data_IF_822249775220
#
_entry.id   IF_822249775220
#
_cell.length_a   1.000
_cell.length_b   1.000
_cell.length_c   1.000
_cell.angle_alpha   90.00
_cell.angle_beta   90.00
_cell.angle_gamma   90.00
#
_symmetry.space_group_name_H-M   'P 1'
#
loop_
_entity.id
_entity.type
_entity.pdbx_description
1 polymer ?
#
# COMPACT_ATOMS: atom_id res chain seq x y z
N UNK A 1 -5.72 29.05 -2.60
CA UNK A 1 -5.68 27.77 -2.00
C UNK A 1 -5.47 27.85 -0.34
N UNK A 2 -6.17 27.85 0.43
CA UNK A 2 -5.76 27.57 1.89
C UNK A 2 -5.81 26.49 2.56
N UNK A 3 -5.22 25.93 3.49
CA UNK A 3 -5.08 24.85 3.91
C UNK A 3 -6.47 24.25 4.41
N UNK A 4 -6.92 25.20 5.55
CA UNK A 4 -8.27 25.27 6.29
C UNK A 4 -9.15 24.83 5.10
N UNK A 5 -9.07 25.43 4.21
CA UNK A 5 -10.06 24.73 2.78
C UNK A 5 -9.80 23.69 2.64
N UNK A 6 -8.96 23.09 2.57
CA UNK A 6 -8.26 21.59 2.23
C UNK A 6 -9.29 20.78 3.36
N UNK A 7 -8.81 20.89 4.28
CA UNK A 7 -9.44 20.43 5.77
C UNK A 7 -10.67 20.23 5.81
N UNK A 8 -11.98 21.73 5.53
CA UNK A 8 -12.98 21.37 5.34
C UNK A 8 -13.44 20.34 4.61
N UNK A 9 -13.33 20.72 3.03
CA UNK A 9 -13.21 19.63 2.05
C UNK A 9 -13.02 18.19 2.12
N UNK A 10 -12.05 17.64 2.80
CA UNK A 10 -11.65 16.60 3.78
C UNK A 10 -12.67 15.98 4.46
N UNK A 11 -13.05 16.68 5.13
CA UNK A 11 -14.03 16.53 6.31
C UNK A 11 -15.79 16.25 5.76
N UNK A 12 -15.86 17.17 4.81
CA UNK A 12 -17.10 16.51 4.26
C UNK A 12 -16.88 15.47 3.35
N UNK A 13 -16.02 14.88 2.45
CA UNK A 13 -15.73 13.48 2.14
C UNK A 13 -15.99 12.78 2.67
N UNK A 14 -15.22 12.63 4.03
CA UNK A 14 -15.34 11.97 5.39
C UNK A 14 -16.67 11.67 5.48
N UNK A 15 -17.28 12.42 6.10
CA UNK A 15 -18.81 12.56 6.49
C UNK A 15 -19.58 11.85 5.55
N UNK A 16 -19.50 12.25 4.65
CA UNK A 16 -20.86 12.23 2.99
C UNK A 16 -21.57 13.42 3.62
N UNK A 17 -21.69 14.14 4.55
CA UNK A 17 -22.78 15.07 4.61
C UNK A 17 -22.30 16.46 5.35
N UNK A 18 -22.79 17.57 4.37
CA UNK A 18 -22.27 18.92 4.94
C UNK A 18 -22.59 19.48 6.47
N UNK A 19 -23.75 18.68 6.77
CA UNK A 19 -24.15 19.39 8.45
C UNK A 19 -23.15 18.70 9.38
N UNK A 20 -23.19 17.29 9.24
CA UNK A 20 -22.41 16.83 10.54
C UNK A 20 -20.73 16.78 9.88
N UNK A 21 -20.28 17.30 8.35
CA UNK A 21 -18.99 17.75 8.38
C UNK A 21 -19.14 19.27 9.26
N UNK A 22 -19.88 20.06 9.52
CA UNK A 22 -19.59 21.40 10.05
C UNK A 22 -20.01 20.94 11.50
N UNK A 23 -20.15 20.52 12.14
CA UNK A 23 -20.85 19.68 13.32
C UNK A 23 -19.54 19.33 13.91
N UNK A 24 -18.82 18.47 13.04
CA UNK A 24 -17.07 18.00 13.68
C UNK A 24 -15.99 18.93 13.79
N UNK A 25 -16.37 19.93 12.68
CA UNK A 25 -15.45 20.70 12.32
C UNK A 25 -15.29 21.80 13.18
N UNK A 26 -16.82 22.26 14.12
CA UNK A 26 -17.75 23.38 15.05
C UNK A 26 -17.66 24.27 14.64
N UNK A 27 -18.20 24.60 13.37
CA UNK A 27 -18.03 25.52 11.90
C UNK A 27 -19.83 25.83 12.04
N UNK A 28 -20.19 26.72 11.31
CA UNK A 28 -21.74 26.70 10.96
C UNK A 28 -22.14 25.94 9.84
N UNK A 29 -22.41 25.46 9.19
CA UNK A 29 -23.13 24.70 8.13
C UNK A 29 -23.39 25.60 6.55
N UNK A 30 -23.93 26.92 6.59
CA UNK A 30 -23.66 27.84 5.83
C UNK A 30 -22.06 28.94 5.31
N UNK A 31 -21.04 28.91 6.48
CA UNK A 31 -19.96 28.81 6.22
C UNK A 31 -19.31 27.72 5.69
N UNK A 32 -19.87 26.59 6.18
CA UNK A 32 -18.70 25.46 5.37
C UNK A 32 -19.09 25.06 3.96
N UNK A 33 -20.51 25.31 3.81
CA UNK A 33 -21.11 25.45 2.27
C UNK A 33 -20.40 26.92 1.29
N UNK A 34 -20.16 28.10 2.14
CA UNK A 34 -19.57 28.56 1.52
C UNK A 34 -18.28 28.70 0.97
N UNK A 35 -17.06 28.04 1.83
CA UNK A 35 -15.82 28.00 1.77
C UNK A 35 -15.85 26.58 0.39
N UNK A 36 -16.67 26.19 0.60
CA UNK A 36 -16.65 24.65 -0.48
C UNK A 36 -16.96 25.30 -2.28
N UNK A 37 -17.93 25.98 -1.81
CA UNK A 37 -18.49 27.15 -3.24
C UNK A 37 -17.21 27.85 -3.66
N UNK A 38 -16.86 28.29 -2.65
CA UNK A 38 -15.38 29.41 -2.78
C UNK A 38 -14.56 28.77 -3.63
N UNK A 39 -13.97 27.27 -2.95
CA UNK A 39 -12.88 26.23 -3.56
C UNK A 39 -13.42 25.82 -5.19
N UNK A 40 -14.52 25.24 -5.34
CA UNK A 40 -15.40 25.03 -6.41
C UNK A 40 -14.78 26.27 -7.43
N UNK A 41 -15.10 27.31 -7.08
CA UNK A 41 -14.92 29.07 -8.08
C UNK A 41 -13.48 28.97 -8.59
N UNK A 42 -12.43 28.83 -7.12
CA UNK A 42 -11.45 28.86 -7.53
C UNK A 42 -10.87 27.94 -8.66
N UNK A 43 -11.16 26.68 -8.45
CA UNK A 43 -10.61 25.52 -9.45
C UNK A 43 -11.41 25.78 -10.90
N UNK A 44 -12.50 26.99 -11.13
CA UNK A 44 -13.31 26.50 -12.04
C UNK A 44 -14.27 25.19 -12.45
N UNK A 45 -14.22 24.39 -11.33
CA UNK A 45 -15.08 22.49 -11.58
C UNK A 45 -15.44 22.60 -10.40
N UNK A 46 -16.87 22.01 -10.31
CA UNK A 46 -17.10 20.92 -9.69
C UNK A 46 -16.53 19.35 -8.91
N UNK A 47 -16.27 19.89 -7.54
CA UNK A 47 -15.64 18.80 -6.82
C UNK A 47 -16.83 17.57 -5.58
N UNK A 48 -17.79 18.31 -6.00
CA UNK A 48 -19.19 17.83 -4.79
C UNK A 48 -20.32 17.67 -5.68
N UNK A 49 -20.78 16.06 -5.79
CA UNK A 49 -22.03 15.87 -6.29
C UNK A 49 -22.91 16.16 -4.92
N UNK A 50 -23.85 16.90 -4.78
CA UNK A 50 -24.96 17.35 -3.60
C UNK A 50 -26.10 16.42 -4.20
N UNK A 51 -26.06 14.72 -3.26
CA UNK A 51 -27.65 14.25 -3.69
C UNK A 51 -28.58 14.60 -2.85
N UNK A 52 -29.41 14.00 -2.71
CA UNK A 52 -30.82 14.17 -1.12
C UNK A 52 -30.12 13.70 -0.18
N UNK A 53 -29.27 12.87 -0.15
CA UNK A 53 -29.20 11.09 0.67
C UNK A 53 -27.30 11.63 1.57
N UNK A 54 -26.72 11.68 0.14
CA UNK A 54 -25.36 11.84 0.44
C UNK A 54 -24.50 12.75 -0.35
N UNK A 55 -23.27 13.10 0.22
CA UNK A 55 -22.31 13.97 -0.97
C UNK A 55 -21.33 12.65 -1.29
N UNK A 56 -21.02 12.93 -3.01
CA UNK A 56 -20.26 12.08 -3.95
C UNK A 56 -19.03 13.15 -4.38
N UNK A 57 -17.99 12.52 -4.69
CA UNK A 57 -17.22 13.16 -5.28
C UNK A 57 -16.76 12.99 -7.24
N UNK A 58 -17.16 14.24 -7.45
CA UNK A 58 -16.44 14.22 -8.91
C UNK A 58 -15.02 13.44 -9.12
N UNK A 59 -15.01 13.50 -10.73
CA UNK A 59 -13.67 12.68 -10.60
C UNK A 59 -12.33 14.03 -10.62
N UNK A 60 -12.36 15.11 -10.76
CA UNK A 60 -11.60 16.19 -9.94
C UNK A 60 -11.84 16.19 -9.07
N UNK A 61 -12.58 15.93 -7.64
CA UNK A 61 -13.29 15.78 -6.65
C UNK A 61 -12.29 14.68 -5.98
N UNK A 62 -11.97 13.59 -6.40
CA UNK A 62 -11.44 12.32 -6.08
C UNK A 62 -9.90 12.37 -6.23
N UNK A 63 -9.46 13.75 -7.45
CA UNK A 63 -7.90 14.25 -6.92
C UNK A 63 -7.81 15.12 -6.53
N UNK A 64 -8.94 15.76 -6.23
CA UNK A 64 -8.19 17.13 -4.74
C UNK A 64 -8.41 16.30 -3.54
N UNK A 65 -8.90 15.43 -3.24
CA UNK A 65 -8.78 14.36 -2.28
C UNK A 65 -7.81 13.80 -1.58
N UNK A 66 -7.05 12.81 -2.82
CA UNK A 66 -5.69 12.65 -2.69
C UNK A 66 -4.61 13.67 -2.28
N UNK A 67 -4.86 14.98 -3.32
CA UNK A 67 -3.56 15.98 -3.43
C UNK A 67 -4.00 16.64 -1.52
N UNK A 68 -5.11 16.86 -1.16
CA UNK A 68 -5.39 17.25 -0.29
C UNK A 68 -4.89 16.46 1.37
N UNK A 69 -5.12 15.20 0.94
CA UNK A 69 -4.35 14.19 2.26
C UNK A 69 -2.65 14.35 2.30
N UNK A 70 -2.24 14.92 0.84
CA UNK A 70 -1.02 14.69 0.80
C UNK A 70 -0.28 15.74 1.33
N UNK A 71 -0.89 16.34 0.88
CA UNK A 71 -0.52 18.51 1.73
C UNK A 71 -0.88 18.61 2.83
N UNK A 72 -2.04 18.31 3.91
CA UNK A 72 -2.03 18.22 4.80
C UNK A 72 -1.14 17.19 5.72
N UNK A 73 -0.48 15.96 5.12
CA UNK A 73 0.13 15.06 5.97
C UNK A 73 1.50 15.86 5.83
N UNK A 74 1.96 16.42 4.74
CA UNK A 74 3.56 17.10 4.98
C UNK A 74 3.66 18.17 5.66
N UNK A 75 2.68 19.09 5.87
CA UNK A 75 2.38 20.24 6.78
C UNK A 75 2.31 19.77 8.28
N UNK A 76 1.37 18.83 8.69
CA UNK A 76 1.55 18.18 10.20
C UNK A 76 2.93 17.86 10.48
N UNK A 77 3.53 17.42 9.23
CA UNK A 77 4.93 16.80 9.43
C UNK A 77 5.85 17.54 9.54
N UNK A 78 5.88 19.03 9.12
CA UNK A 78 6.49 19.69 9.20
C UNK A 78 6.42 20.65 10.23
N UNK A 79 5.53 20.85 10.76
CA UNK A 79 5.13 21.71 11.76
C UNK A 79 5.83 20.93 13.08
N UNK A 80 5.78 19.24 13.20
CA UNK A 80 6.09 18.50 14.06
C UNK A 80 7.63 18.73 13.92
N UNK A 81 7.87 18.77 12.96
CA UNK A 81 10.14 18.82 12.98
C UNK A 81 10.48 20.08 13.59
N UNK A 82 9.56 21.55 13.06
CA UNK A 82 9.53 22.14 14.07
C UNK A 82 9.74 22.52 15.04
N UNK A 83 8.44 21.92 15.90
CA UNK A 83 8.02 22.10 17.36
C UNK A 83 8.62 20.99 18.04
N UNK A 84 9.32 20.03 17.38
CA UNK A 84 10.17 18.85 18.46
C UNK A 84 11.24 19.63 19.28
N UNK A 85 11.34 19.95 20.01
CA UNK A 85 12.69 20.38 21.17
C UNK A 85 13.72 19.49 21.02
N UNK A 86 15.13 19.74 20.23
CA UNK A 86 15.86 18.60 20.18
C UNK A 86 16.39 17.91 21.18
N UNK A 87 15.64 17.73 21.95
CA UNK A 87 15.50 16.66 23.63
C UNK A 87 14.66 15.41 23.37
N UNK A 88 13.45 15.34 22.85
CA UNK A 88 12.47 14.92 22.86
C UNK A 88 12.04 13.96 21.08
N UNK A 89 13.04 12.71 21.04
CA UNK A 89 12.59 12.04 20.27
C UNK A 89 11.28 11.55 19.97
N UNK A 90 10.25 11.84 18.81
CA UNK A 90 8.90 11.50 18.41
C UNK A 90 8.76 11.78 17.52
N UNK A 91 7.10 11.92 17.01
CA UNK A 91 6.31 12.22 15.53
C UNK A 91 6.15 10.81 15.38
N UNK A 92 5.64 10.93 13.63
CA UNK A 92 4.62 9.81 12.90
C UNK A 92 6.08 9.54 11.51
N UNK A 93 6.30 8.14 11.85
CA UNK A 93 6.63 7.65 10.59
C UNK A 93 5.80 6.50 10.02
N UNK A 94 5.35 6.85 8.51
CA UNK A 94 4.78 6.04 8.02
C UNK A 94 5.71 5.49 6.86
N UNK A 95 5.26 4.10 6.70
CA UNK A 95 5.49 3.13 6.55
C UNK A 95 4.55 2.48 5.14
N UNK A 96 4.52 2.44 4.26
CA UNK A 96 4.16 1.88 2.86
C UNK A 96 3.89 0.50 2.48
N UNK A 97 3.60 0.06 1.49
CA UNK A 97 3.55 -1.38 1.56
C UNK A 97 3.51 -2.81 2.59
N UNK A 98 3.81 -4.08 2.15
CA UNK A 98 3.79 -4.96 3.10
C UNK A 98 4.57 -5.12 3.88
N UNK A 99 4.88 -4.52 5.18
CA UNK A 99 5.76 -4.78 6.19
C UNK A 99 6.32 -6.10 6.82
N UNK A 100 7.35 -5.94 6.62
CA UNK A 100 8.22 -7.80 7.20
C UNK A 100 8.13 -7.76 8.67
N UNK A 101 8.18 -8.54 9.19
CA UNK A 101 8.35 -8.96 10.57
C UNK A 101 9.21 -7.89 11.45
N UNK A 102 10.29 -8.22 10.36
CA UNK A 102 11.75 -7.61 11.02
C UNK A 102 11.56 -6.29 11.19
N UNK A 103 11.22 -5.50 10.13
CA UNK A 103 10.26 -4.10 10.17
C UNK A 103 9.64 -3.70 11.48
N UNK A 104 8.54 -4.59 11.30
CA UNK A 104 7.24 -4.34 12.66
C UNK A 104 7.99 -4.64 14.35
N UNK A 105 9.33 -5.45 14.33
CA UNK A 105 10.00 -5.70 15.40
C UNK A 105 10.85 -4.51 15.42
N UNK A 106 11.48 -3.67 14.44
CA UNK A 106 12.16 -2.56 14.93
C UNK A 106 11.11 -1.09 14.94
N UNK A 107 9.83 -1.41 14.24
CA UNK A 107 9.07 -0.43 14.67
C UNK A 107 8.40 -0.42 16.48
N UNK A 108 8.67 -1.68 17.05
CA UNK A 108 8.14 -2.29 17.89
C UNK A 108 9.37 -1.86 19.42
N UNK A 109 10.07 -2.47 18.97
CA UNK A 109 11.64 -1.62 20.01
C UNK A 109 11.65 -0.17 19.94
N UNK A 110 11.44 0.47 18.64
CA UNK A 110 11.79 1.65 19.14
C UNK A 110 10.44 2.14 19.73
N UNK A 111 9.22 2.00 19.32
CA UNK A 111 7.91 2.62 20.02
C UNK A 111 8.29 2.67 21.67
N UNK A 112 8.84 1.25 21.87
CA UNK A 112 9.03 1.01 23.91
C UNK A 112 9.87 1.89 24.01
N UNK A 113 11.16 2.15 23.45
CA UNK A 113 11.86 3.25 23.97
C UNK A 113 11.37 4.70 23.79
N UNK A 114 10.86 5.12 22.49
CA UNK A 114 10.16 5.89 22.60
C UNK A 114 9.06 6.15 22.48
N UNK A 115 8.14 6.48 23.52
CA UNK A 115 6.61 6.48 23.50
C UNK A 115 5.68 7.50 22.72
N UNK A 116 6.82 8.60 22.27
CA UNK A 116 6.05 9.43 21.33
C UNK A 116 6.45 9.43 20.14
N UNK A 117 6.89 8.50 19.60
CA UNK A 117 7.25 7.64 18.28
C UNK A 117 5.96 7.12 17.57
N UNK A 118 4.86 7.37 16.80
CA UNK A 118 3.73 6.73 16.14
C UNK A 118 4.27 6.40 14.56
N UNK A 119 3.87 5.14 14.71
CA UNK A 119 3.90 4.37 13.26
C UNK A 119 2.37 4.10 12.79
N UNK A 120 2.57 4.81 11.33
CA UNK A 120 1.59 4.39 10.58
C UNK A 120 2.05 3.26 9.56
N UNK A 121 0.81 2.46 9.23
CA UNK A 121 1.39 1.69 7.90
C UNK A 121 0.39 1.66 7.07
N UNK A 122 0.82 2.20 5.59
CA UNK A 122 0.14 2.35 4.64
C UNK A 122 0.17 0.92 3.65
N UNK A 123 -1.28 0.13 3.33
CA UNK A 123 -1.25 -0.43 2.55
C UNK A 123 -2.49 -0.01 1.43
N UNK A 124 -1.52 0.01 -0.01
CA UNK A 124 -2.20 -0.20 -1.40
C UNK A 124 -1.56 -1.05 -2.24
N UNK A 125 -1.62 -0.44 -3.53
CA UNK A 125 -1.11 -0.92 -4.92
C UNK A 125 0.30 -0.17 -5.01
N UNK A 126 1.22 -0.31 -5.54
CA UNK A 126 2.66 -0.47 -5.87
C UNK A 126 2.66 0.96 -6.02
N UNK A 127 1.46 1.31 -6.98
CA UNK A 127 2.36 2.90 -7.63
C UNK A 127 1.55 3.36 -6.87
N UNK A 128 0.33 3.70 -6.10
CA UNK A 128 0.27 4.35 -5.10
C UNK A 128 1.09 4.59 -3.78
N UNK A 129 1.10 3.57 -3.44
CA UNK A 129 2.52 3.25 -2.26
C UNK A 129 3.66 4.69 -3.20
N UNK A 130 4.36 3.74 -4.17
CA UNK A 130 5.53 4.54 -4.86
C UNK A 130 4.88 6.13 -4.96
N UNK A 131 4.19 6.60 -6.02
CA UNK A 131 3.64 7.63 -5.47
C UNK A 131 3.29 8.61 -4.04
N UNK A 132 3.33 7.91 -3.72
CA UNK A 132 3.22 8.48 -2.23
C UNK A 132 4.45 8.49 -1.13
N UNK A 133 5.51 8.25 -1.69
CA UNK A 133 7.00 8.07 -1.09
C UNK A 133 7.31 8.82 -2.40
N UNK A 134 7.37 9.33 -3.47
CA UNK A 134 7.98 10.27 -3.81
C UNK A 134 7.54 11.90 -3.35
N UNK A 135 6.51 11.85 -3.39
CA UNK A 135 5.86 13.20 -2.12
C UNK A 135 6.24 13.52 -1.39
N UNK A 136 6.48 12.24 -0.70
CA UNK A 136 6.89 12.57 0.54
C UNK A 136 6.04 12.16 1.94
N UNK A 137 4.73 12.14 1.88
CA UNK A 137 3.74 11.42 2.46
C UNK A 137 3.41 10.43 2.86
N UNK A 138 4.42 9.24 2.48
CA UNK A 138 4.86 8.35 3.40
C UNK A 138 7.25 8.50 3.41
N UNK A 139 7.34 7.89 4.88
CA UNK A 139 8.78 8.15 4.67
C UNK A 139 9.34 6.97 4.28
N UNK A 140 9.01 5.35 4.32
CA UNK A 140 9.53 4.39 3.76
C UNK A 140 8.57 3.40 3.00
N UNK A 141 9.33 2.34 2.49
CA UNK A 141 8.02 1.39 1.60
C UNK A 141 8.69 -0.16 1.81
N UNK A 142 8.00 -0.91 2.00
CA UNK A 142 8.60 -2.44 1.74
C UNK A 142 7.98 -2.61 0.54
N UNK A 143 8.67 -3.14 -0.68
CA UNK A 143 8.53 -3.96 -1.82
C UNK A 143 9.03 -5.57 -1.62
N UNK A 144 8.62 -6.13 -2.95
CA UNK A 144 9.41 -7.35 -2.92
C UNK A 144 10.38 -6.94 -4.40
N UNK A 145 11.03 -7.34 -4.19
CA UNK A 145 12.26 -7.69 -5.52
C UNK A 145 11.77 -8.22 -6.35
N UNK A 146 12.21 -8.08 -8.08
CA UNK A 146 12.99 -6.86 -8.21
C UNK A 146 11.92 -5.31 -8.06
N UNK A 147 12.60 -4.25 -7.72
CA UNK A 147 12.03 -2.71 -7.85
C UNK A 147 13.39 -1.92 -8.68
N UNK A 148 13.00 -1.17 -9.52
CA UNK A 148 13.42 -0.19 -9.58
C UNK A 148 14.12 0.92 -8.47
N UNK A 149 15.03 0.87 -8.09
CA UNK A 149 16.15 1.42 -6.86
C UNK A 149 16.78 2.68 -7.52
N UNK A 150 16.52 2.79 -8.49
CA UNK A 150 17.74 4.04 -9.62
C UNK A 150 17.70 5.28 -8.51
N UNK A 151 16.30 5.91 -8.18
CA UNK A 151 16.34 6.83 -7.18
C UNK A 151 15.82 6.81 -5.71
N UNK A 152 16.02 5.96 -5.67
CA UNK A 152 15.90 5.41 -3.92
C UNK A 152 17.17 4.99 -3.03
N UNK A 153 17.56 4.87 -2.15
CA UNK A 153 18.29 3.96 -0.83
C UNK A 153 17.33 3.17 -0.59
N UNK A 154 18.01 1.68 -0.18
CA UNK A 154 17.24 0.89 0.41
C UNK A 154 18.20 -0.06 1.54
N UNK A 155 17.49 -1.03 1.72
CA UNK A 155 17.86 -2.28 2.77
C UNK A 155 17.25 -3.37 2.54
N UNK A 156 17.94 -4.55 2.03
CA UNK A 156 17.99 -5.66 1.90
C UNK A 156 16.93 -6.45 3.03
N UNK A 157 16.10 -6.63 2.84
CA UNK A 157 15.61 -7.69 3.86
C UNK A 157 15.57 -9.21 4.17
N UNK A 158 16.02 -9.60 5.79
CA UNK A 158 16.42 -10.96 6.06
C UNK A 158 14.92 -11.87 5.30
N UNK A 159 13.29 -11.59 4.80
CA UNK A 159 13.05 -12.14 4.55
C UNK A 159 12.78 -12.75 3.58
N UNK A 160 12.14 -13.61 2.94
CA UNK A 160 12.24 -14.32 1.70
C UNK A 160 10.79 -14.96 1.64
N UNK A 161 10.18 -15.35 0.64
CA UNK A 161 8.79 -16.13 0.36
C UNK A 161 8.73 -16.43 -0.90
N UNK A 162 8.28 -18.00 -1.28
CA UNK A 162 8.33 -18.96 -2.20
C UNK A 162 7.25 -18.73 -3.15
N UNK A 163 6.91 -18.36 -4.27
CA UNK A 163 6.27 -18.18 -4.97
C UNK A 163 5.71 -19.29 -4.89
N UNK A 164 4.43 -19.92 -5.62
CA UNK A 164 3.29 -20.61 -5.53
C UNK A 164 2.36 -20.52 -5.75
N UNK A 165 1.31 -21.84 -6.36
CA UNK A 165 -0.25 -21.18 -6.84
C UNK A 165 -1.41 -21.92 -5.60
N UNK A 166 -2.07 -21.02 -5.05
CA UNK A 166 -3.07 -21.42 -4.70
C UNK A 166 -4.07 -21.72 -5.72
N UNK A 167 -4.75 -22.89 -4.97
CA UNK A 167 -5.54 -23.45 -6.14
C UNK A 167 -7.17 -24.09 -5.37
N UNK A 168 -8.14 -24.95 -5.75
CA UNK A 168 -9.24 -25.94 -5.08
C UNK A 168 -8.18 -27.06 -4.76
N UNK A 169 -8.36 -27.20 -3.36
CA UNK A 169 -8.10 -28.45 -3.05
C UNK A 169 -8.46 -30.33 -3.61
N UNK A 170 -9.37 -30.05 -4.22
CA UNK A 170 -9.77 -31.26 -4.83
C UNK A 170 -9.70 -31.15 -7.02
N UNK A 171 -8.88 -30.00 -7.27
CA UNK A 171 -8.08 -30.13 -8.74
C UNK A 171 -7.16 -31.30 -8.31
N UNK A 172 -6.72 -31.61 -9.81
CA UNK A 172 -5.74 -32.51 -9.85
C UNK A 172 -4.31 -32.51 -9.96
N UNK A 173 -4.44 -30.37 -10.33
CA UNK A 173 -2.89 -30.49 -9.78
C UNK A 173 -2.99 -30.49 -8.36
N UNK A 174 -4.27 -30.53 -7.40
CA UNK A 174 -3.73 -30.50 -5.68
C UNK A 174 -2.97 -31.63 -5.61
N UNK A 175 -3.35 -32.85 -6.02
CA UNK A 175 -2.67 -33.70 -5.92
C UNK A 175 -0.76 -33.96 -5.64
N UNK A 176 -0.45 -33.04 -6.77
CA UNK A 176 1.11 -32.63 -6.55
C UNK A 176 2.01 -32.09 -5.74
N UNK A 177 2.82 -32.30 -5.13
CA UNK A 177 3.73 -31.77 -4.06
C UNK A 177 4.49 -30.37 -4.46
N UNK A 178 4.22 -29.97 -5.94
CA UNK A 178 4.58 -28.38 -6.32
C UNK A 178 4.00 -28.48 -8.01
N UNK A 179 4.17 -27.26 -8.08
CA UNK A 179 3.85 -26.67 -9.67
C UNK A 179 4.63 -26.75 -10.83
N UNK A 180 4.80 -27.37 -11.71
CA UNK A 180 6.23 -27.08 -12.91
C UNK A 180 5.59 -26.02 -13.69
N UNK A 181 7.19 -25.58 -14.48
CA UNK A 181 6.76 -24.96 -15.73
C UNK A 181 5.96 -25.11 -16.27
N UNK A 182 5.95 -26.79 -17.12
CA UNK A 182 4.66 -26.80 -18.24
C UNK A 182 3.39 -27.02 -17.80
N UNK A 183 3.26 -26.85 -16.08
CA UNK A 183 1.71 -27.00 -15.31
C UNK A 183 1.26 -25.45 -15.31
N UNK A 184 2.06 -24.39 -15.14
CA UNK A 184 1.41 -23.49 -14.91
C UNK A 184 1.03 -22.44 -16.45
N UNK A 185 1.66 -23.38 -17.63
CA UNK A 185 1.07 -22.32 -18.56
C UNK A 185 -0.19 -22.96 -19.15
N UNK A 186 -0.53 -24.06 -18.70
CA UNK A 186 -1.71 -25.40 -19.06
C UNK A 186 -3.31 -24.31 -18.14
N UNK A 187 -2.84 -23.98 -17.22
CA UNK A 187 -4.06 -23.15 -16.31
C UNK A 187 -4.48 -21.98 -16.45
N UNK A 188 -6.02 -21.27 -16.16
CA UNK A 188 -5.73 -20.10 -16.03
C UNK A 188 -5.83 -19.37 -15.11
N UNK A 189 -4.66 -18.43 -14.95
CA UNK A 189 -4.14 -17.96 -13.93
C UNK A 189 -4.54 -16.48 -13.94
N UNK A 190 -4.48 -16.10 -12.52
CA UNK A 190 -5.30 -14.78 -11.88
C UNK A 190 -3.45 -14.34 -11.38
N UNK A 191 -3.54 -13.37 -11.83
CA UNK A 191 -1.75 -12.69 -11.47
C UNK A 191 -1.59 -11.65 -11.50
N UNK A 192 -0.72 -10.70 -10.56
CA UNK A 192 0.07 -9.59 -10.34
C UNK A 192 -0.20 -8.74 -11.85
N UNK A 193 -0.88 -7.26 -11.82
CA UNK A 193 -0.72 -6.84 -13.04
C UNK A 193 1.21 -5.72 -12.89
N UNK A 194 1.96 -5.96 -11.97
CA UNK A 194 3.19 -5.14 -11.90
C UNK A 194 4.24 -6.17 -13.01
N UNK A 195 4.53 -5.15 -14.05
CA UNK A 195 5.31 -5.72 -15.31
C UNK A 195 6.60 -6.43 -14.31
N UNK A 196 7.15 -6.15 -13.62
CA UNK A 196 8.21 -6.87 -13.17
C UNK A 196 8.27 -8.01 -12.43
N UNK A 197 6.79 -8.39 -11.62
CA UNK A 197 6.57 -9.73 -11.46
C UNK A 197 6.14 -10.62 -12.43
N UNK A 198 5.66 -10.16 -13.35
CA UNK A 198 5.24 -10.72 -14.95
C UNK A 198 6.59 -11.05 -14.98
N UNK A 199 7.87 -9.94 -15.67
CA UNK A 199 8.81 -10.45 -16.14
C UNK A 199 9.55 -11.98 -15.47
N UNK A 200 9.43 -11.67 -14.21
CA UNK A 200 10.60 -12.48 -13.17
C UNK A 200 9.56 -14.35 -13.73
N UNK A 201 8.47 -14.22 -13.17
CA UNK A 201 7.98 -15.27 -14.10
C UNK A 201 7.94 -16.21 -15.04
N UNK A 202 7.76 -14.92 -16.14
CA UNK A 202 8.17 -15.22 -17.36
C UNK A 202 9.52 -15.97 -17.52
N UNK A 203 10.55 -15.05 -16.83
CA UNK A 203 12.18 -15.58 -17.15
C UNK A 203 12.03 -17.03 -15.99
N UNK A 204 11.72 -17.56 -14.88
CA UNK A 204 10.94 -18.80 -14.40
C UNK A 204 10.59 -20.08 -15.01
N UNK A 205 9.84 -19.31 -15.86
CA UNK A 205 9.11 -20.43 -17.13
C UNK A 205 9.72 -20.73 -18.27
N UNK A 206 10.69 -20.17 -18.24
CA UNK A 206 11.55 -20.09 -19.83
C UNK A 206 10.60 -19.24 -21.17
N UNK A 207 9.48 -18.69 -20.67
CA UNK A 207 8.57 -18.31 -21.87
C UNK A 207 8.12 -16.67 -21.78
N UNK A 208 7.74 -16.03 -23.16
CA UNK A 208 6.69 -15.05 -22.81
C UNK A 208 5.10 -14.96 -22.13
N UNK A 209 5.00 -13.81 -21.33
CA UNK A 209 4.25 -13.72 -20.51
C UNK A 209 3.23 -13.79 -21.21
N UNK A 210 2.91 -13.59 -22.98
CA UNK A 210 1.77 -13.54 -23.76
C UNK A 210 1.21 -15.47 -23.99
N UNK A 211 2.24 -16.06 -23.36
CA UNK A 211 2.20 -17.78 -23.86
C UNK A 211 1.37 -18.42 -22.71
N UNK A 212 0.58 -17.19 -21.18
CA UNK A 212 0.12 -17.70 -19.93
C UNK A 212 -1.41 -17.25 -20.20
N UNK A 213 -1.73 -18.24 -20.18
CA UNK A 213 -3.34 -18.09 -20.15
C UNK A 213 -3.23 -17.06 -18.77
N UNK A 214 -3.67 -16.37 -18.98
CA UNK A 214 -3.73 -14.65 -17.56
C UNK A 214 -5.78 -15.03 -18.20
N UNK A 215 -6.50 -15.32 -16.86
CA UNK A 215 -7.92 -15.40 -17.13
C UNK A 215 -8.30 -13.89 -16.57
N UNK A 216 -7.15 -13.21 -15.22
CA UNK A 216 -7.46 -11.89 -14.51
C UNK A 216 -6.25 -11.77 -13.88
N UNK A 217 -6.42 -10.82 -13.82
CA UNK A 217 -5.09 -9.38 -12.94
C UNK A 217 -5.82 -9.50 -11.94
N UNK A 218 -5.14 -9.21 -10.70
CA UNK A 218 -5.26 -8.68 -9.15
C UNK A 218 -4.47 -8.70 -8.89
N UNK A 219 -4.36 -6.55 -7.83
CA UNK A 219 -3.67 -6.42 -7.20
C UNK A 219 -4.08 -6.45 -5.31
N UNK A 220 -3.68 -8.03 -4.68
CA UNK A 220 -4.31 -8.23 -3.17
C UNK A 220 -3.39 -6.91 -2.65
N UNK A 221 -4.78 -5.92 -2.09
CA UNK A 221 -4.14 -5.02 -0.64
C UNK A 221 -4.72 -5.82 0.78
N UNK A 222 -6.35 -5.88 0.08
CA UNK A 222 -7.13 -6.31 1.57
C UNK A 222 -8.18 -7.29 0.83
N UNK A 223 -7.72 -8.61 0.23
CA UNK A 223 -8.49 -9.35 -0.61
C UNK A 223 -8.49 -10.51 0.13
N UNK A 224 -9.42 -11.54 -0.64
CA UNK A 224 -9.56 -12.54 -0.13
C UNK A 224 -9.09 -13.21 -1.77
N UNK A 225 -8.33 -13.89 -1.90
CA UNK A 225 -7.93 -14.43 -3.21
C UNK A 225 -8.67 -15.67 -3.25
N UNK A 226 -8.83 -16.43 -2.00
CA UNK A 226 -10.37 -17.99 -1.84
C UNK A 226 -11.41 -17.14 -2.93
N UNK A 227 -12.17 -16.49 -2.86
CA UNK A 227 -13.28 -16.31 -3.44
C UNK A 227 -13.01 -16.23 -4.92
N UNK A 228 -11.62 -15.82 -5.62
CA UNK A 228 -11.46 -16.36 -7.13
C UNK A 228 -11.35 -17.50 -7.20
N UNK A 229 -10.53 -18.39 -6.57
CA UNK A 229 -10.73 -19.75 -6.97
C UNK A 229 -11.96 -20.51 -6.85
N UNK A 230 -12.70 -20.33 -5.69
CA UNK A 230 -14.19 -20.84 -5.13
C UNK A 230 -15.28 -20.41 -6.67
N UNK A 231 -14.47 -19.19 -7.38
CA UNK A 231 -15.79 -18.95 -8.22
C UNK A 231 -15.09 -19.89 -9.71
N UNK A 232 -14.30 -20.22 -9.53
CA UNK A 232 -14.06 -21.45 -10.73
C UNK A 232 -13.10 -20.31 -11.80
N UNK A 233 -13.05 -19.24 -11.46
CA UNK A 233 -12.69 -17.86 -12.33
C UNK A 233 -10.74 -18.39 -12.70
N UNK A 234 -9.84 -18.71 -12.08
CA UNK A 234 -8.65 -19.47 -12.49
C UNK A 234 -7.95 -19.83 -10.97
N UNK A 235 -6.49 -19.86 -11.09
CA UNK A 235 -5.62 -20.48 -9.90
C UNK A 235 -4.98 -19.20 -9.95
N UNK A 236 -4.28 -18.84 -8.62
CA UNK A 236 -4.05 -17.86 -7.70
C UNK A 236 -2.37 -17.95 -8.05
N UNK A 237 -1.49 -17.36 -8.19
CA UNK A 237 -0.38 -17.47 -8.46
C UNK A 237 0.07 -16.34 -7.56
N UNK A 238 0.84 -16.58 -6.56
CA UNK A 238 0.37 -15.68 -5.33
C UNK A 238 2.05 -15.92 -4.39
N UNK A 239 2.49 -15.65 -3.43
CA UNK A 239 3.43 -16.05 -2.55
C UNK A 239 2.88 -16.62 -1.16
N UNK A 240 3.90 -17.35 -0.34
CA UNK A 240 3.25 -17.86 0.41
C UNK A 240 2.67 -17.03 1.45
N UNK A 241 3.92 -16.02 2.23
CA UNK A 241 3.43 -15.05 3.10
C UNK A 241 2.08 -14.31 3.23
N UNK A 242 1.65 -14.09 1.45
CA UNK A 242 0.10 -13.71 1.41
C UNK A 242 -0.72 -14.49 1.33
N UNK A 243 -0.57 -15.53 1.71
CA UNK A 243 -1.25 -16.64 2.24
C UNK A 243 -2.42 -16.03 3.84
N UNK A 244 -3.78 -16.51 4.20
CA UNK A 244 -4.40 -16.47 4.85
C UNK A 244 -3.69 -17.12 6.18
N UNK A 245 -3.35 -16.89 7.42
CA UNK A 245 -3.03 -17.73 8.58
C UNK A 245 -3.17 -19.34 8.89
N UNK A 246 -4.41 -18.97 8.16
CA UNK A 246 -5.81 -20.70 8.45
C UNK A 246 -6.47 -20.37 6.58
N UNK A 247 -5.78 -21.55 6.06
CA UNK A 247 -6.24 -21.71 4.68
C UNK A 247 -7.89 -22.62 4.59
N UNK A 248 -8.98 -22.17 4.15
CA UNK A 248 -10.07 -22.70 3.93
C UNK A 248 -9.56 -23.98 3.38
N UNK A 249 -10.79 -25.24 4.10
CA UNK A 249 -10.62 -26.51 3.24
C UNK A 249 -10.26 -27.01 2.39
N UNK A 250 -11.71 -26.10 1.55
CA UNK A 250 -11.34 -25.91 -0.10
C UNK A 250 -9.96 -25.64 -0.91
N UNK A 251 -9.38 -25.32 -0.10
CA UNK A 251 -7.79 -24.81 -1.18
C UNK A 251 -6.78 -25.03 -0.42
N UNK A 252 -6.13 -24.97 -1.57
CA UNK A 252 -4.82 -25.41 -1.17
C UNK A 252 -3.49 -24.76 -1.88
N UNK A 253 -2.03 -24.42 -1.58
CA UNK A 253 -1.14 -23.80 -1.66
C UNK A 253 -0.10 -24.92 -2.17
N UNK A 254 0.52 -24.85 -3.37
CA UNK A 254 1.38 -25.68 -4.07
C UNK A 254 2.82 -24.52 -4.33
N UNK A 255 4.02 -25.03 -3.60
CA UNK A 255 4.85 -23.98 -4.02
C UNK A 255 5.26 -24.36 -5.87
N UNK A 256 6.02 -23.47 -6.65
CA UNK A 256 6.14 -23.63 -7.84
C UNK A 256 8.11 -24.83 -7.64
N UNK A 257 8.34 -25.38 -8.72
CA UNK A 257 9.31 -26.29 -9.18
C UNK A 257 9.97 -25.74 -10.53
N UNK A 258 11.34 -25.39 -10.64
CA UNK A 258 12.17 -25.40 -9.21
C UNK A 258 11.79 -23.99 -8.37
N UNK A 259 12.20 -23.64 -7.08
CA UNK A 259 12.08 -22.97 -6.45
C UNK A 259 12.25 -21.82 -7.05
N UNK A 260 10.73 -20.60 -6.76
CA UNK A 260 11.29 -19.15 -6.99
C UNK A 260 10.98 -18.43 -5.72
N UNK A 261 11.95 -18.07 -5.25
CA UNK A 261 12.03 -16.56 -4.10
C UNK A 261 11.77 -15.49 -4.64
N UNK A 262 11.30 -14.63 -3.55
CA UNK A 262 11.02 -13.52 -3.26
C UNK A 262 11.67 -12.97 -2.45
N UNK A 263 11.91 -11.95 -2.59
CA UNK A 263 12.85 -10.87 -0.93
C UNK A 263 12.26 -10.07 -1.10
N UNK A 264 12.47 -9.00 -0.02
CA UNK A 264 12.26 -7.86 0.13
C UNK A 264 13.36 -6.87 0.33
N UNK A 265 12.76 -5.67 -0.21
CA UNK A 265 13.70 -4.37 0.56
C UNK A 265 12.66 -3.47 1.05
N UNK A 266 13.43 -2.31 2.22
CA UNK A 266 12.97 -1.06 2.71
C UNK A 266 13.26 -0.49 1.76
N UNK A 267 12.79 0.71 1.38
CA UNK A 267 13.24 1.86 0.11
C UNK A 267 12.50 2.99 0.73
N UNK A 268 13.77 4.26 0.69
CA UNK A 268 13.44 5.57 0.59
C UNK A 268 13.82 6.82 -0.29
N UNK A 269 13.16 7.72 -0.48
CA UNK A 269 13.98 8.51 -1.21
C UNK A 269 15.19 9.37 -0.84
N UNK A 270 16.30 9.22 -1.57
CA UNK A 270 17.41 9.58 -1.52
C UNK A 270 17.74 11.36 -1.39
N UNK A 271 16.63 12.08 -1.88
CA UNK A 271 16.51 13.65 -1.44
C UNK A 271 15.84 13.68 -0.21
N UNK A 272 15.19 12.95 0.29
CA UNK A 272 14.13 13.16 1.37
C UNK A 272 14.55 13.58 2.97
N UNK A 273 13.68 14.67 3.40
CA UNK A 273 14.44 14.66 4.41
C UNK A 273 14.05 13.62 5.74
N UNK A 274 14.77 13.23 6.45
CA UNK A 274 14.61 12.07 7.28
C UNK A 274 14.06 13.23 8.93
N UNK A 275 12.64 12.33 9.37
CA UNK A 275 13.12 12.81 10.65
C UNK A 275 14.12 12.30 11.79
N UNK A 276 14.15 12.80 12.89
CA UNK A 276 15.39 11.75 13.58
C UNK A 276 15.01 10.88 14.09
N UNK A 277 13.60 10.16 14.22
CA UNK A 277 13.07 9.18 14.58
C UNK A 277 12.99 8.27 13.27
N UNK A 278 12.83 8.94 12.06
CA UNK A 278 13.04 8.11 11.14
C UNK A 278 14.78 7.46 10.50
N UNK A 279 15.50 8.45 11.21
CA UNK A 279 17.24 8.48 10.92
C UNK A 279 17.36 7.06 12.38
N UNK A 280 16.89 7.07 13.53
CA UNK A 280 16.80 6.11 14.13
C UNK A 280 16.55 4.78 14.04
N UNK A 281 14.87 4.87 13.40
CA UNK A 281 14.17 3.78 13.40
C UNK A 281 15.52 2.84 11.74
N UNK A 282 16.01 3.70 11.07
CA UNK A 282 16.89 3.39 9.73
C UNK A 282 18.21 2.70 10.55
N UNK A 283 18.93 3.47 11.36
CA UNK A 283 19.72 2.59 11.95
C UNK A 283 19.66 1.54 12.88
N UNK A 284 18.59 1.55 13.34
CA UNK A 284 18.26 0.20 14.62
C UNK A 284 17.66 -0.87 13.51
N UNK A 285 17.00 -0.51 12.42
CA UNK A 285 16.56 -1.65 11.18
C UNK A 285 17.93 -2.17 10.33
N UNK A 286 18.76 -1.44 9.89
CA UNK A 286 20.51 -1.63 9.28
C UNK A 286 21.06 -2.49 10.34
N UNK A 287 20.99 -2.58 12.11
CA UNK A 287 21.54 -3.01 12.84
C UNK A 287 20.67 -4.63 13.03
N UNK A 288 19.78 -4.62 12.94
CA UNK A 288 18.42 -6.07 12.52
C UNK A 288 19.35 -7.00 11.30
N UNK A 289 19.25 -6.15 10.15
CA UNK A 289 19.59 -6.88 8.96
C UNK A 289 20.80 -7.29 8.60
N UNK A 290 21.90 -6.63 9.70
CA UNK A 290 23.55 -7.07 9.60
C UNK A 290 23.40 -8.55 10.51
#
# INVERSE_FOLDING_TARGET
MELRTLQYFLAVTKEENITRAAESLHISQPYLSKQLMELENEFGKQLLIRGKRKITLTEDGIILRKRAEEILSLVEKTEYDLSSNNSQIGGEIIIGGNPTITVLNTAARLRSKYPDVHFQFYSSDAIDVLERLEHGSIDFAVFWEPIDISEYNYISLPESSRWGVLMPSDCKLAENDFIEKKDILKIPLIFHRRAGLQQLISHWADTDIKNFNIAATYNVVNGSPTKFIKSGLGFYLTTEDLLPTILEQDVCFRPLNPPLEIHYALIWKRTAFQSKAAEIFLQKLKQSTA
#
